data_IF_237306029992
#
_entry.id   IF_237306029992
#
_cell.length_a   1.000
_cell.length_b   1.000
_cell.length_c   1.000
_cell.angle_alpha   90.00
_cell.angle_beta   90.00
_cell.angle_gamma   90.00
#
_symmetry.space_group_name_H-M   'P 1'
#
loop_
_entity.id
_entity.type
_entity.pdbx_description
1 polymer ?
#
# COMPACT_ATOMS: atom_id res chain seq x y z
N UNK A 1 -23.60 5.72 25.57
CA UNK A 1 -22.15 4.77 25.97
C UNK A 1 -21.02 4.28 25.39
N UNK A 2 -20.20 4.14 26.04
CA UNK A 2 -18.60 3.44 25.24
C UNK A 2 -18.28 2.25 25.20
N UNK A 3 -18.25 1.90 24.58
CA UNK A 3 -17.56 0.12 24.19
C UNK A 3 -16.27 -0.19 23.50
N UNK A 4 -16.15 -1.07 23.87
CA UNK A 4 -14.22 -1.29 23.38
C UNK A 4 -13.95 -2.66 23.22
N UNK A 5 -13.26 -3.42 22.23
CA UNK A 5 -12.87 -4.28 22.27
C UNK A 5 -10.88 -4.47 22.17
N UNK A 6 -10.67 -4.09 23.07
CA UNK A 6 -9.22 -4.29 22.84
C UNK A 6 -8.60 -5.34 22.08
N UNK A 7 -7.39 -5.42 21.94
CA UNK A 7 -6.45 -6.40 20.95
C UNK A 7 -5.84 -6.51 21.73
N UNK A 8 -5.82 -6.77 23.12
CA UNK A 8 -4.57 -7.38 24.00
C UNK A 8 -4.96 -6.96 25.53
N UNK A 9 -4.48 -7.63 26.29
CA UNK A 9 -5.27 -7.44 27.85
C UNK A 9 -4.54 -5.85 28.24
N UNK A 10 -3.09 -5.50 27.97
CA UNK A 10 -3.16 -4.07 28.71
C UNK A 10 -3.88 -3.40 27.75
N UNK A 11 -3.83 -3.23 26.19
CA UNK A 11 -4.87 -1.85 25.45
C UNK A 11 -6.03 -2.15 26.19
N UNK A 12 -6.82 -3.12 26.33
CA UNK A 12 -8.27 -2.98 27.05
C UNK A 12 -8.06 -2.51 28.65
N UNK A 13 -6.85 -2.85 29.77
CA UNK A 13 -6.67 -2.13 30.87
C UNK A 13 -6.23 -0.89 30.73
N UNK A 14 -5.50 -0.15 29.79
CA UNK A 14 -5.04 1.15 29.70
C UNK A 14 -6.81 1.44 29.34
N UNK A 15 -7.50 0.93 28.14
CA UNK A 15 -8.83 1.42 27.61
C UNK A 15 -9.68 2.32 28.79
N UNK A 16 -9.90 1.27 29.71
CA UNK A 16 -10.68 1.27 31.34
C UNK A 16 -10.31 2.44 32.29
N UNK A 17 -9.03 1.69 32.41
CA UNK A 17 -8.54 3.54 32.69
C UNK A 17 -8.56 4.34 32.25
N UNK A 18 -8.61 5.00 31.18
CA UNK A 18 -9.06 6.54 30.37
C UNK A 18 -10.77 6.16 30.42
N UNK A 19 -11.22 5.20 30.13
CA UNK A 19 -12.55 5.93 30.16
C UNK A 19 -13.22 5.74 31.64
N UNK A 20 -12.78 4.91 32.45
CA UNK A 20 -13.43 4.94 33.80
C UNK A 20 -12.59 5.23 35.07
N UNK A 21 -11.18 6.08 34.50
CA UNK A 21 -10.27 6.20 35.79
C UNK A 21 -9.89 4.99 36.99
N UNK A 22 -10.56 3.94 36.09
CA UNK A 22 -10.23 2.42 36.91
C UNK A 22 -9.77 1.67 35.92
N UNK A 23 -8.79 0.72 36.20
CA UNK A 23 -8.89 -0.74 35.37
C UNK A 23 -9.44 -1.73 35.66
N UNK A 24 -10.93 -1.25 36.94
CA UNK A 24 -11.41 -2.04 36.92
C UNK A 24 -12.86 -1.47 37.04
N UNK A 25 -13.60 -2.00 36.17
CA UNK A 25 -15.25 -0.86 36.13
C UNK A 25 -16.26 -1.20 37.21
N UNK A 26 -15.89 -1.52 38.48
CA UNK A 26 -16.41 -2.00 39.57
C UNK A 26 -15.56 -1.55 40.90
N UNK A 27 -14.41 -1.29 40.42
CA UNK A 27 -13.43 -1.12 41.62
C UNK A 27 -14.15 0.49 42.61
N UNK A 28 -13.60 0.69 43.35
CA UNK A 28 -13.86 1.41 44.32
C UNK A 28 -13.74 3.53 43.62
N UNK A 29 -12.38 3.17 42.93
CA UNK A 29 -12.04 4.44 42.09
C UNK A 29 -12.75 4.42 40.72
N UNK A 30 -13.70 3.80 40.66
CA UNK A 30 -14.19 4.00 39.14
C UNK A 30 -15.22 5.16 39.32
N UNK A 31 -15.46 6.07 38.63
CA UNK A 31 -16.40 6.79 37.74
C UNK A 31 -17.88 6.29 37.78
N UNK A 32 -18.15 5.15 36.90
CA UNK A 32 -18.97 4.60 36.68
C UNK A 32 -19.72 3.67 37.55
N UNK A 33 -21.20 3.56 38.00
CA UNK A 33 -21.36 2.55 38.63
C UNK A 33 -22.21 1.78 37.61
N UNK A 34 -22.54 0.55 38.24
CA UNK A 34 -23.96 -0.43 38.06
C UNK A 34 -23.35 -1.49 36.65
N UNK A 35 -21.94 -1.32 36.59
CA UNK A 35 -21.36 -2.78 35.57
C UNK A 35 -21.36 -4.06 36.55
N UNK A 36 -21.92 -5.20 35.30
CA UNK A 36 -21.73 -6.78 35.94
C UNK A 36 -20.62 -7.00 36.05
N UNK A 37 -19.66 -6.62 35.23
CA UNK A 37 -18.36 -7.25 35.54
C UNK A 37 -16.99 -6.27 35.76
N UNK A 38 -15.87 -6.52 36.10
CA UNK A 38 -14.93 -5.48 36.00
C UNK A 38 -14.23 -4.99 34.78
N UNK A 39 -14.88 -5.82 33.58
CA UNK A 39 -14.69 -5.27 32.26
C UNK A 39 -15.11 -4.21 31.93
N UNK A 40 -16.86 -3.78 32.48
CA UNK A 40 -17.40 -2.78 31.86
C UNK A 40 -17.87 -3.25 30.45
N UNK A 41 -18.09 -2.15 29.74
CA UNK A 41 -18.10 -2.30 28.29
C UNK A 41 -16.31 -2.14 27.86
N UNK A 42 -15.45 -2.75 28.16
CA UNK A 42 -14.34 -2.26 27.39
C UNK A 42 -13.65 -4.03 27.69
N UNK A 43 -13.69 -4.76 26.83
CA UNK A 43 -14.02 -6.25 26.57
C UNK A 43 -12.93 -6.71 26.16
N UNK A 44 -11.83 -7.86 26.86
CA UNK A 44 -10.75 -8.36 25.72
C UNK A 44 -10.97 -9.94 26.30
N UNK A 45 -10.91 -10.82 25.75
CA UNK A 45 -10.75 -12.62 25.39
C UNK A 45 -9.61 -12.71 24.84
N UNK A 46 -8.69 -13.94 24.79
CA UNK A 46 -7.91 -14.20 24.65
C UNK A 46 -8.28 -15.77 23.47
N UNK A 47 -8.49 -15.27 22.08
CA UNK A 47 -9.19 -16.45 21.61
C UNK A 47 -8.09 -16.98 20.59
N UNK A 48 -8.56 -18.24 20.52
CA UNK A 48 -8.01 -19.29 19.66
C UNK A 48 -8.00 -19.40 18.37
N UNK A 49 -7.22 -19.26 17.14
CA UNK A 49 -7.29 -19.11 15.99
C UNK A 49 -8.76 -20.56 15.29
N UNK A 50 -8.99 -20.49 14.34
CA UNK A 50 -9.91 -21.64 13.45
C UNK A 50 -8.68 -21.78 12.50
N UNK A 51 -8.46 -23.17 12.20
CA UNK A 51 -7.05 -23.49 11.64
C UNK A 51 -7.93 -24.56 10.40
N UNK A 52 -7.66 -24.14 8.73
CA UNK A 52 -8.20 -25.16 7.93
C UNK A 52 -6.73 -25.02 7.01
N UNK A 53 -6.30 -26.34 6.78
CA UNK A 53 -5.25 -26.61 6.17
C UNK A 53 -3.78 -25.78 6.55
N UNK A 54 -4.00 -25.66 7.76
CA UNK A 54 -2.52 -24.84 8.59
C UNK A 54 -2.58 -23.09 8.21
N UNK A 55 -3.76 -22.92 7.85
CA UNK A 55 -4.23 -21.23 7.51
C UNK A 55 -5.01 -21.19 8.63
N UNK A 56 -5.03 -19.83 9.54
CA UNK A 56 -5.97 -19.18 10.21
C UNK A 56 -7.02 -18.91 9.09
N UNK A 57 -8.40 -19.45 9.15
CA UNK A 57 -9.77 -19.07 7.97
C UNK A 57 -9.76 -17.68 8.02
N UNK A 58 -9.86 -16.97 9.15
CA UNK A 58 -10.10 -15.71 9.18
C UNK A 58 -8.84 -15.03 8.58
N UNK A 59 -7.69 -14.63 9.56
CA UNK A 59 -6.52 -13.69 9.33
C UNK A 59 -5.65 -14.46 8.05
N UNK A 60 -5.78 -15.23 7.63
CA UNK A 60 -4.63 -16.26 7.18
C UNK A 60 -3.15 -16.23 7.03
N UNK A 61 -3.04 -15.93 8.88
CA UNK A 61 -1.99 -16.68 9.25
C UNK A 61 -1.56 -17.90 9.21
N UNK A 62 -0.11 -18.27 9.23
CA UNK A 62 0.29 -19.78 9.19
C UNK A 62 0.40 -20.04 10.66
N UNK A 63 -0.04 -21.26 10.80
CA UNK A 63 0.02 -21.99 11.82
C UNK A 63 1.33 -22.30 12.75
N UNK A 64 2.54 -22.40 11.61
CA UNK A 64 3.92 -23.08 11.43
C UNK A 64 4.50 -21.64 12.20
N UNK A 65 4.12 -20.32 11.80
CA UNK A 65 4.30 -18.83 12.36
C UNK A 65 4.21 -18.62 14.22
N UNK A 66 3.18 -19.05 14.14
CA UNK A 66 2.20 -18.91 15.63
C UNK A 66 2.91 -20.09 16.53
N UNK A 67 3.40 -21.35 16.21
CA UNK A 67 3.86 -22.05 17.17
C UNK A 67 5.49 -21.64 17.70
N UNK A 68 5.95 -20.78 17.02
CA UNK A 68 7.47 -19.91 17.53
C UNK A 68 7.39 -19.76 18.75
N UNK A 69 6.49 -19.16 19.64
CA UNK A 69 6.79 -18.68 21.01
C UNK A 69 6.01 -17.81 21.84
N UNK A 70 6.37 -17.72 22.71
CA UNK A 70 4.95 -17.45 23.78
C UNK A 70 4.61 -16.02 23.84
N UNK A 71 6.21 -15.60 23.76
CA UNK A 71 6.44 -14.19 23.73
C UNK A 71 5.68 -13.28 22.80
N UNK A 72 5.09 -14.27 21.61
CA UNK A 72 4.76 -13.19 20.22
C UNK A 72 3.10 -13.48 20.52
N UNK A 73 2.56 -11.95 19.84
CA UNK A 73 1.06 -12.02 19.97
C UNK A 73 0.40 -12.82 19.51
N UNK A 74 0.23 -13.92 19.62
CA UNK A 74 -0.43 -15.57 18.87
C UNK A 74 -2.02 -15.44 18.98
N UNK A 75 -2.53 -14.61 19.30
CA UNK A 75 -4.20 -14.99 19.91
C UNK A 75 -4.88 -14.55 18.34
N UNK A 76 -6.01 -15.35 18.12
CA UNK A 76 -7.05 -14.61 17.77
C UNK A 76 -7.76 -13.26 17.66
N UNK A 77 -7.76 -12.09 16.60
CA UNK A 77 -8.53 -10.64 17.16
C UNK A 77 -10.25 -11.07 17.48
N UNK A 78 -11.09 -10.97 18.32
CA UNK A 78 -12.52 -11.10 18.65
C UNK A 78 -13.42 -10.07 17.38
N UNK A 79 -12.79 -9.04 17.19
CA UNK A 79 -13.20 -8.01 16.12
C UNK A 79 -13.58 -8.94 14.40
N UNK A 80 -12.39 -9.42 14.52
CA UNK A 80 -12.20 -10.42 12.66
C UNK A 80 -12.67 -11.52 12.77
N UNK A 81 -12.48 -12.40 13.91
CA UNK A 81 -12.53 -13.85 14.23
C UNK A 81 -14.30 -14.19 14.02
N UNK A 82 -14.97 -13.81 13.29
CA UNK A 82 -16.28 -14.09 13.30
C UNK A 82 -16.94 -13.83 11.77
N UNK A 83 -17.74 -14.54 11.13
CA UNK A 83 -18.06 -14.46 10.08
C UNK A 83 -19.74 -13.78 10.12
N UNK A 84 -20.33 -13.27 11.40
CA UNK A 84 -21.32 -12.58 11.86
C UNK A 84 -20.86 -11.48 13.10
N UNK A 85 -20.12 -10.27 12.80
CA UNK A 85 -19.69 -9.56 13.94
C UNK A 85 -21.19 -8.75 14.59
N UNK A 86 -22.14 -8.70 14.16
CA UNK A 86 -23.83 -8.11 14.65
C UNK A 86 -24.06 -9.69 16.12
N UNK A 87 -24.15 -10.32 15.90
CA UNK A 87 -24.30 -11.57 16.44
C UNK A 87 -23.00 -11.67 17.62
N UNK A 88 -21.91 -11.54 17.23
CA UNK A 88 -20.41 -10.98 18.41
C UNK A 88 -20.88 -10.01 19.13
N UNK A 89 -20.98 -9.19 18.46
CA UNK A 89 -20.94 -7.37 19.25
C UNK A 89 -22.50 -7.81 20.40
N UNK A 90 -23.54 -8.30 19.67
CA UNK A 90 -24.50 -8.40 20.64
C UNK A 90 -24.45 -9.48 21.55
N UNK A 91 -23.62 -10.47 21.68
CA UNK A 91 -23.10 -11.57 22.83
C UNK A 91 -22.32 -11.33 23.61
N UNK A 92 -21.47 -10.02 23.28
CA UNK A 92 -20.13 -9.51 24.29
C UNK A 92 -20.73 -8.69 24.93
N UNK A 93 -21.61 -7.01 24.38
CA UNK A 93 -22.06 -6.95 25.18
C UNK A 93 -23.87 -6.41 25.52
N UNK A 94 -24.31 -7.19 25.04
CA UNK A 94 -25.91 -7.86 25.40
C UNK A 94 -26.81 -7.13 24.13
N UNK A 95 -27.77 -7.18 23.94
CA UNK A 95 -28.65 -6.77 22.75
C UNK A 95 -28.82 -6.50 21.82
N UNK A 96 -29.13 -6.14 20.95
CA UNK A 96 -29.11 -5.78 19.48
C UNK A 96 -28.72 -4.04 19.64
N UNK A 97 -27.09 -3.99 19.30
CA UNK A 97 -26.33 -3.34 19.20
C UNK A 97 -26.08 -2.28 18.02
N UNK A 98 -26.75 -1.06 18.12
CA UNK A 98 -26.46 -0.29 16.68
C UNK A 98 -25.54 0.98 17.12
N UNK A 99 -24.34 1.13 16.84
CA UNK A 99 -23.13 1.89 16.99
C UNK A 99 -23.51 3.67 15.85
N UNK A 100 -24.09 4.68 16.83
CA UNK A 100 -23.73 5.79 16.17
C UNK A 100 -22.13 6.23 15.31
N UNK A 101 -21.54 5.59 16.15
CA UNK A 101 -19.72 6.45 15.82
C UNK A 101 -18.75 4.96 16.02
N UNK A 102 -17.66 4.46 15.03
CA UNK A 102 -17.10 3.15 15.12
C UNK A 102 -15.34 4.01 14.76
N UNK A 103 -14.82 4.36 16.00
CA UNK A 103 -13.27 4.84 16.12
C UNK A 103 -12.16 3.66 16.23
N UNK A 104 -11.33 3.24 15.49
CA UNK A 104 -9.99 2.72 15.87
C UNK A 104 -8.61 2.84 15.12
N UNK A 105 -7.60 2.43 15.67
CA UNK A 105 -6.07 2.31 15.30
C UNK A 105 -5.98 0.48 15.18
N UNK A 106 -6.61 -0.17 14.43
CA UNK A 106 -6.31 -1.64 14.28
C UNK A 106 -5.29 -1.76 13.88
N UNK A 107 -4.62 -3.26 14.15
CA UNK A 107 -3.68 -4.12 14.05
C UNK A 107 -3.01 -3.54 12.56
N UNK A 108 -1.89 -3.31 11.96
CA UNK A 108 -2.10 -3.01 10.78
C UNK A 108 -1.07 -4.48 9.85
N UNK A 109 -0.73 -5.52 10.46
CA UNK A 109 -0.13 -6.72 9.91
C UNK A 109 -0.17 -8.02 10.84
N UNK A 110 -0.35 -8.98 10.30
CA UNK A 110 0.39 -10.16 11.66
C UNK A 110 1.85 -9.81 12.01
N UNK A 111 1.93 -9.97 13.08
CA UNK A 111 3.33 -10.36 13.32
C UNK A 111 4.00 -11.21 12.94
N UNK A 112 4.52 -11.69 12.54
CA UNK A 112 6.07 -12.56 11.26
C UNK A 112 7.07 -12.97 12.20
N UNK A 113 6.89 -12.63 13.55
CA UNK A 113 8.31 -12.67 14.70
C UNK A 113 9.59 -12.14 13.53
N UNK A 114 9.71 -10.60 12.48
CA UNK A 114 10.68 -9.95 11.88
C UNK A 114 11.63 -11.35 10.67
N UNK A 115 11.06 -12.97 10.52
CA UNK A 115 11.44 -13.46 10.23
C UNK A 115 10.93 -13.64 8.42
N UNK A 116 9.72 -12.81 8.08
CA UNK A 116 8.72 -13.02 6.74
C UNK A 116 9.01 -11.44 5.99
N UNK A 117 9.76 -11.75 5.14
CA UNK A 117 9.68 -10.34 4.20
C UNK A 117 8.29 -10.00 3.42
N UNK A 118 7.45 -10.28 4.46
CA UNK A 118 5.71 -10.14 3.61
C UNK A 118 4.87 -10.56 4.65
N UNK A 119 4.44 -9.81 5.21
CA UNK A 119 3.57 -9.61 6.61
C UNK A 119 2.30 -9.06 6.01
N UNK A 120 1.22 -10.43 6.18
CA UNK A 120 -0.11 -9.79 5.47
C UNK A 120 -0.85 -8.62 6.29
N UNK A 121 -1.63 -7.60 5.71
CA UNK A 121 -2.07 -6.82 5.82
C UNK A 121 -3.11 -7.41 6.81
N UNK A 122 -3.86 -6.60 7.79
CA UNK A 122 -5.01 -7.33 8.09
C UNK A 122 -6.02 -6.36 8.73
N UNK A 123 -5.75 -5.06 8.90
CA UNK A 123 -6.48 -3.98 8.63
C UNK A 123 -7.33 -3.68 7.93
N UNK A 124 -7.80 -4.12 7.25
CA UNK A 124 -8.13 -4.29 6.10
C UNK A 124 -9.67 -4.63 6.35
N UNK A 125 -9.61 -6.07 7.73
CA UNK A 125 -10.79 -7.12 7.73
C UNK A 125 -11.34 -6.39 9.12
N UNK A 126 -10.50 -5.35 9.67
CA UNK A 126 -11.39 -4.76 10.56
C UNK A 126 -12.51 -3.64 10.33
N UNK A 127 -11.75 -2.81 8.95
CA UNK A 127 -12.78 -1.90 8.32
C UNK A 127 -13.63 -2.56 7.83
N UNK A 128 -13.75 -3.57 7.18
CA UNK A 128 -15.10 -4.28 6.64
C UNK A 128 -16.03 -4.61 7.43
N UNK A 129 -15.02 -5.58 8.85
CA UNK A 129 -16.26 -5.78 9.61
C UNK A 129 -17.10 -4.54 10.76
N UNK A 130 -16.33 -3.79 10.62
CA UNK A 130 -16.52 -2.36 11.48
C UNK A 130 -18.11 -1.71 10.35
N UNK A 131 -17.50 -1.58 8.93
CA UNK A 131 -18.47 -1.07 7.84
C UNK A 131 -19.48 -2.44 8.24
N UNK A 132 -19.81 -3.40 8.18
CA UNK A 132 -20.75 -4.13 8.45
C UNK A 132 -21.79 -4.29 9.42
N UNK A 133 -21.16 -3.67 10.39
CA UNK A 133 -21.54 -3.01 11.84
C UNK A 133 -22.74 -2.01 11.97
N UNK A 134 -22.74 -1.44 10.39
CA UNK A 134 -23.75 -0.02 9.95
C UNK A 134 -23.58 1.13 10.45
N UNK A 135 -22.50 1.98 11.48
CA UNK A 135 -22.69 2.86 12.11
C UNK A 135 -23.00 3.77 11.20
N UNK A 136 -23.18 4.77 12.15
CA UNK A 136 -23.53 6.47 11.21
C UNK A 136 -22.04 6.95 10.95
N UNK A 137 -21.33 6.96 11.60
CA UNK A 137 -19.70 7.16 11.50
C UNK A 137 -19.05 5.99 11.50
N UNK A 138 -17.58 6.09 10.40
CA UNK A 138 -16.80 5.19 11.17
C UNK A 138 -15.73 5.80 10.69
N UNK A 139 -14.52 5.85 11.41
CA UNK A 139 -13.44 6.57 11.22
C UNK A 139 -12.13 5.50 11.82
N UNK A 140 -11.36 5.77 11.19
CA UNK A 140 -9.77 4.71 11.05
C UNK A 140 -8.83 5.34 10.63
N UNK A 141 -7.53 5.24 11.51
CA UNK A 141 -6.33 5.22 11.06
C UNK A 141 -5.44 4.21 10.37
N UNK A 142 -5.09 4.11 9.31
CA UNK A 142 -4.72 2.69 8.38
C UNK A 142 -3.27 2.73 7.98
N UNK A 143 -2.89 2.26 7.33
CA UNK A 143 -1.36 2.50 6.22
C UNK A 143 -2.07 2.72 5.29
N UNK A 144 -1.92 3.74 4.31
CA UNK A 144 -2.01 4.28 3.25
C UNK A 144 -1.37 3.26 1.89
N UNK A 145 -0.84 1.84 2.35
CA UNK A 145 -0.70 1.27 1.39
C UNK A 145 -1.71 0.86 0.40
N UNK A 146 -3.16 0.68 0.55
CA UNK A 146 -4.24 0.34 0.04
C UNK A 146 -4.29 1.20 -1.06
N UNK A 147 -4.27 2.39 -1.09
CA UNK A 147 -3.89 3.04 -2.36
C UNK A 147 -3.19 2.52 -3.42
N UNK A 148 -2.73 1.65 -3.64
CA UNK A 148 -1.90 0.90 -4.20
C UNK A 148 -2.52 -0.53 -4.72
N UNK A 149 -3.25 -1.11 -3.68
CA UNK A 149 -3.04 -2.63 -3.97
C UNK A 149 -2.25 -3.67 -3.77
N UNK A 150 -2.82 -4.91 -4.17
CA UNK A 150 -1.42 -5.61 -4.17
C UNK A 150 -1.26 -6.25 -2.33
N UNK A 151 -0.46 -7.20 -2.37
CA UNK A 151 -0.56 -7.78 -0.97
C UNK A 151 -1.74 -8.64 -0.13
N UNK A 152 -2.89 -8.55 -1.02
CA UNK A 152 -4.44 -8.95 -0.86
C UNK A 152 -5.47 -8.03 -0.57
N UNK A 153 -4.87 -6.82 -0.70
CA UNK A 153 -5.86 -5.87 -0.43
C UNK A 153 -6.62 -4.57 -1.68
N UNK A 154 -6.52 -5.83 -2.45
CA UNK A 154 -6.93 -5.05 -4.58
C UNK A 154 -8.76 -5.32 -4.25
N UNK A 155 -8.74 -6.03 -3.40
CA UNK A 155 -10.47 -6.52 -3.44
C UNK A 155 -10.77 -5.21 -2.77
N UNK A 156 -10.11 -4.64 -1.58
CA UNK A 156 -10.51 -3.97 -0.84
C UNK A 156 -10.18 -2.19 -0.82
N UNK A 157 -9.08 -2.14 -2.06
CA UNK A 157 -8.85 -1.12 -2.32
C UNK A 157 -10.19 -0.78 -3.43
N UNK A 158 -10.07 -1.60 -4.12
CA UNK A 158 -11.85 -1.45 -5.37
C UNK A 158 -12.80 -1.03 -4.10
N UNK A 159 -13.35 -1.68 -3.37
CA UNK A 159 -14.12 -1.44 -2.25
C UNK A 159 -14.62 -0.03 -1.88
N UNK A 160 -13.00 0.28 -1.30
CA UNK A 160 -12.52 1.77 -1.11
C UNK A 160 -13.06 2.41 -1.51
N UNK A 161 -12.52 2.60 -2.81
CA UNK A 161 -12.21 3.95 -3.79
C UNK A 161 -13.83 3.73 -4.42
N UNK A 162 -14.71 2.91 -4.76
CA UNK A 162 -15.94 3.00 -5.25
C UNK A 162 -16.47 3.37 -4.13
N UNK A 163 -16.63 3.21 -2.60
CA UNK A 163 -17.57 3.88 -2.07
C UNK A 163 -17.70 5.17 -1.64
N UNK A 164 -18.76 5.89 -2.15
CA UNK A 164 -19.26 7.44 -2.09
C UNK A 164 -19.92 8.20 -0.78
N UNK A 165 -19.91 6.56 0.03
CA UNK A 165 -19.82 7.01 1.62
C UNK A 165 -19.04 7.67 2.20
N UNK A 166 -17.45 7.51 2.00
CA UNK A 166 -16.07 8.55 2.32
C UNK A 166 -15.81 9.42 2.15
N UNK A 167 -16.19 10.57 3.03
CA UNK A 167 -16.36 11.57 3.51
C UNK A 167 -15.07 13.13 3.70
N UNK A 168 -14.46 11.83 3.81
CA UNK A 168 -12.88 12.63 3.84
C UNK A 168 -11.81 12.00 4.09
N UNK A 169 -10.62 12.05 3.46
CA UNK A 169 -9.28 11.14 3.80
C UNK A 169 -8.40 12.40 3.88
N UNK A 170 -7.81 11.95 5.34
CA UNK A 170 -6.61 12.58 5.30
C UNK A 170 -5.33 12.06 5.15
N UNK A 171 -4.19 11.82 3.85
CA UNK A 171 -3.27 11.22 3.61
C UNK A 171 -2.02 11.81 3.57
N UNK A 172 -1.05 11.02 4.91
CA UNK A 172 -0.07 11.46 4.99
C UNK A 172 1.33 10.70 4.67
N UNK A 173 2.01 11.33 3.47
CA UNK A 173 2.69 10.55 2.89
C UNK A 173 3.91 9.88 3.62
N UNK A 174 4.13 10.41 4.83
CA UNK A 174 5.07 10.10 5.81
C UNK A 174 4.60 9.90 7.32
N UNK A 175 4.68 8.57 7.41
CA UNK A 175 3.85 8.10 8.73
C UNK A 175 4.38 8.67 9.72
N UNK A 176 5.51 8.97 10.05
CA UNK A 176 6.55 9.89 11.12
C UNK A 176 5.91 11.01 11.14
N UNK A 177 4.95 11.88 10.73
CA UNK A 177 4.59 13.46 10.92
C UNK A 177 3.05 13.06 11.62
N UNK A 178 2.53 11.33 11.59
CA UNK A 178 1.47 11.20 12.50
C UNK A 178 2.15 9.96 14.02
N UNK A 179 3.05 9.32 13.52
CA UNK A 179 3.89 8.70 14.81
C UNK A 179 5.31 8.97 15.17
N UNK A 180 5.98 9.64 15.63
CA UNK A 180 7.22 9.73 15.56
C UNK A 180 7.67 8.47 15.64
N UNK A 181 8.80 8.23 15.12
CA UNK A 181 10.23 6.97 15.17
C UNK A 181 9.13 5.63 14.62
N UNK A 182 8.07 5.89 13.98
CA UNK A 182 7.44 4.44 13.17
C UNK A 182 7.53 4.64 12.03
N UNK A 183 8.21 3.97 11.47
CA UNK A 183 8.79 4.01 9.99
C UNK A 183 7.39 3.18 8.89
N UNK A 184 6.19 3.28 8.57
CA UNK A 184 5.65 2.71 7.51
C UNK A 184 5.94 3.30 5.77
N UNK A 185 6.09 2.32 5.31
CA UNK A 185 6.61 2.60 3.96
C UNK A 185 5.22 3.05 3.27
N UNK A 186 4.75 4.12 2.32
CA UNK A 186 3.85 4.56 2.28
C UNK A 186 2.67 5.49 2.71
N UNK A 187 3.15 5.31 4.07
CA UNK A 187 2.28 6.79 5.06
C UNK A 187 1.36 5.63 5.38
N UNK A 188 0.58 6.87 5.89
CA UNK A 188 -0.52 6.56 6.57
C UNK A 188 -1.70 6.90 5.94
N UNK A 189 -3.39 6.83 6.59
CA UNK A 189 -4.48 7.90 6.44
C UNK A 189 -5.69 7.80 7.23
N UNK A 190 -5.95 8.71 7.74
CA UNK A 190 -7.64 8.38 8.47
C UNK A 190 -8.40 9.14 7.25
N UNK A 191 -9.50 8.14 7.34
CA UNK A 191 -10.67 7.94 6.87
C UNK A 191 -12.34 8.80 7.74
N UNK A 192 -12.96 9.44 7.14
CA UNK A 192 -14.36 9.62 7.98
C UNK A 192 -15.15 9.05 6.91
N UNK A 193 -16.13 7.71 7.14
CA UNK A 193 -16.86 7.56 6.48
C UNK A 193 -18.30 7.12 6.94
N UNK A 194 -19.52 8.42 6.59
CA UNK A 194 -20.81 8.39 6.96
C UNK A 194 -21.65 8.17 6.05
N UNK A 195 -22.45 6.91 7.17
CA UNK A 195 -23.82 6.07 6.30
C UNK A 195 -24.61 6.57 5.11
N UNK A 196 -25.03 7.43 5.71
CA UNK A 196 -25.53 8.74 4.93
C UNK A 196 -25.51 9.70 4.36
N UNK A 197 -24.17 9.63 3.77
CA UNK A 197 -23.67 10.55 2.74
C UNK A 197 -23.16 9.91 1.62
N UNK A 198 -23.74 9.77 0.45
CA UNK A 198 -23.51 10.14 -0.79
C UNK A 198 -22.89 11.15 -1.26
N UNK A 199 -21.37 10.82 -1.79
CA UNK A 199 -21.30 12.13 -2.30
C UNK A 199 -19.73 12.16 -2.97
N UNK A 200 -19.13 13.39 -3.00
CA UNK A 200 -17.65 13.48 -3.26
C UNK A 200 -17.06 13.41 -1.90
N UNK A 201 -15.59 12.85 -2.03
CA UNK A 201 -14.64 12.86 -1.35
C UNK A 201 -13.83 14.15 -0.98
N UNK A 202 -14.02 14.85 0.23
CA UNK A 202 -12.75 15.60 0.84
C UNK A 202 -11.02 14.96 0.76
N UNK A 203 -10.12 15.49 0.21
CA UNK A 203 -9.05 14.67 0.45
C UNK A 203 -8.00 15.83 0.54
N UNK A 204 -7.66 15.44 1.83
CA UNK A 204 -6.53 16.30 2.13
C UNK A 204 -5.19 15.63 2.29
N UNK A 205 -3.91 16.29 1.52
CA UNK A 205 -2.50 15.64 1.38
C UNK A 205 -2.24 16.35 2.26
N UNK A 206 -0.75 15.67 3.24
CA UNK A 206 -0.14 16.11 3.98
C UNK A 206 1.38 15.51 3.49
N UNK A 207 2.25 16.81 3.18
CA UNK A 207 3.67 16.15 3.01
C UNK A 207 4.43 16.80 3.63
N UNK A 208 5.62 16.42 4.49
CA UNK A 208 6.53 17.34 5.43
C UNK A 208 5.95 18.76 5.78
N UNK A 209 6.97 19.86 5.14
CA UNK A 209 6.54 21.25 5.41
C UNK A 209 5.83 22.02 4.24
N UNK A 210 5.28 21.37 3.20
CA UNK A 210 4.41 21.93 1.96
C UNK A 210 3.31 22.09 2.57
N UNK A 211 2.40 23.13 1.75
CA UNK A 211 1.90 23.63 2.35
C UNK A 211 0.18 22.46 2.04
N UNK A 212 -0.58 22.12 2.86
CA UNK A 212 -1.93 21.17 3.22
C UNK A 212 -2.43 21.41 1.90
N UNK A 213 -3.05 20.41 0.94
CA UNK A 213 -3.76 20.49 -0.04
C UNK A 213 -5.14 19.56 -0.03
N UNK A 214 -5.94 20.27 -0.22
CA UNK A 214 -7.33 19.66 0.12
C UNK A 214 -8.64 19.95 -1.24
N UNK A 215 -9.07 19.40 -1.51
CA UNK A 215 -9.82 18.84 -3.02
C UNK A 215 -10.86 18.24 -2.69
N UNK A 216 -12.21 18.38 -2.67
CA UNK A 216 -13.52 17.63 -3.00
C UNK A 216 -13.64 17.30 -4.18
N UNK A 217 -13.22 16.07 -4.20
CA UNK A 217 -13.07 14.78 -5.47
C UNK A 217 -13.67 13.20 -5.47
N UNK A 218 -13.89 12.97 -6.34
CA UNK A 218 -14.19 11.47 -6.26
C UNK A 218 -12.63 10.72 -6.31
N UNK A 219 -12.38 9.63 -5.55
CA UNK A 219 -11.62 8.95 -5.10
C UNK A 219 -10.70 8.59 -6.46
N UNK A 220 -11.43 7.78 -7.30
CA UNK A 220 -11.00 7.43 -8.31
C UNK A 220 -11.29 8.47 -9.57
N UNK A 221 -10.68 9.02 -10.23
CA UNK A 221 -10.89 10.02 -11.29
C UNK A 221 -11.66 9.22 -12.67
N UNK A 222 -11.91 9.56 -13.67
CA UNK A 222 -12.58 8.70 -15.01
C UNK A 222 -11.64 8.39 -15.96
N UNK A 223 -10.97 7.02 -15.57
CA UNK A 223 -10.12 6.51 -17.06
C UNK A 223 -8.75 6.19 -15.87
N UNK A 224 -8.60 6.51 -14.26
CA UNK A 224 -7.65 6.36 -13.80
C UNK A 224 -7.69 5.07 -13.18
N UNK A 225 -6.57 4.45 -12.76
CA UNK A 225 -6.33 3.06 -12.79
C UNK A 225 -5.71 3.03 -11.05
N UNK A 226 -5.25 4.43 -10.77
CA UNK A 226 -4.86 4.37 -9.26
C UNK A 226 -5.23 5.90 -8.79
N UNK A 227 -5.53 5.70 -7.35
CA UNK A 227 -5.61 6.67 -6.31
C UNK A 227 -4.56 7.96 -6.39
N UNK A 228 -4.82 9.27 -6.75
CA UNK A 228 -3.84 10.14 -7.01
C UNK A 228 -3.88 10.93 -5.72
N UNK A 229 -2.65 11.20 -5.07
CA UNK A 229 -2.68 11.63 -3.86
C UNK A 229 -2.28 13.01 -3.92
N UNK A 230 -1.78 13.51 -4.62
CA UNK A 230 -1.44 14.78 -5.07
C UNK A 230 -2.52 15.57 -5.84
N UNK A 231 -3.15 16.19 -5.25
CA UNK A 231 -4.74 17.00 -5.70
C UNK A 231 -4.12 17.94 -6.88
N UNK A 232 -3.03 18.66 -6.58
CA UNK A 232 -2.12 19.60 -7.65
C UNK A 232 -2.31 19.18 -9.23
N UNK A 233 -1.95 17.85 -8.88
CA UNK A 233 -1.52 16.77 -10.35
C UNK A 233 -2.11 16.46 -10.81
N UNK A 234 -3.90 16.53 -10.44
CA UNK A 234 -5.04 16.21 -11.38
C UNK A 234 -5.14 16.79 -12.52
N UNK A 235 -5.08 18.23 -12.43
CA UNK A 235 -4.72 19.30 -13.32
C UNK A 235 -3.85 19.04 -14.35
N UNK A 236 -3.02 18.57 -13.63
CA UNK A 236 -2.01 18.40 -15.03
C UNK A 236 -2.27 17.06 -15.50
N UNK A 237 -2.39 16.07 -14.87
CA UNK A 237 -3.04 14.93 -15.37
C UNK A 237 -4.14 14.99 -16.74
N UNK A 238 -5.04 15.72 -16.05
CA UNK A 238 -5.79 16.28 -17.51
C UNK A 238 -5.44 16.35 -18.71
N UNK A 239 -4.39 17.79 -18.46
CA UNK A 239 -4.16 18.75 -19.27
C UNK A 239 -3.53 17.21 -20.26
N UNK A 240 -2.49 16.92 -19.89
CA UNK A 240 -1.74 15.36 -20.50
C UNK A 240 -2.45 14.83 -21.13
N UNK A 241 -3.17 13.73 -20.62
CA UNK A 241 -4.56 12.94 -21.53
C UNK A 241 -5.27 13.69 -22.57
N UNK A 242 -5.63 15.51 -22.06
CA UNK A 242 -7.08 15.64 -22.73
C UNK A 242 -5.58 16.12 -24.32
N UNK A 243 -4.36 16.40 -24.22
CA UNK A 243 -3.87 16.93 -25.58
C UNK A 243 -3.60 15.60 -26.44
N UNK A 244 -3.29 13.86 -25.76
CA UNK A 244 -3.37 13.00 -26.63
C UNK A 244 -4.52 12.24 -26.58
N UNK A 245 -5.32 12.56 -26.24
CA UNK A 245 -6.75 11.59 -26.16
C UNK A 245 -7.61 12.18 -27.14
N UNK A 246 -7.89 13.61 -26.78
CA UNK A 246 -8.45 14.67 -27.59
C UNK A 246 -9.72 14.83 -26.44
N UNK A 247 -9.85 14.17 -25.36
CA UNK A 247 -11.01 14.23 -24.40
C UNK A 247 -10.61 14.84 -23.22
N UNK A 248 -11.35 15.91 -22.79
CA UNK A 248 -11.07 16.30 -21.45
C UNK A 248 -11.17 16.05 -20.04
N UNK A 249 -12.13 14.87 -20.34
CA UNK A 249 -12.10 14.57 -18.62
C UNK A 249 -11.69 13.18 -18.67
N UNK A 250 -10.98 12.32 -18.94
CA UNK A 250 -10.57 11.41 -19.17
C UNK A 250 -9.60 10.67 -18.91
N UNK A 251 -8.31 10.33 -17.33
CA UNK A 251 -7.55 10.26 -17.90
C UNK A 251 -6.67 8.96 -18.25
N UNK A 252 -7.84 7.73 -19.41
CA UNK A 252 -7.40 7.03 -20.36
C UNK A 252 -6.73 7.33 -21.82
N UNK A 253 -5.45 6.78 -21.87
CA UNK A 253 -4.82 6.89 -23.26
C UNK A 253 -5.34 5.90 -24.29
N UNK A 254 -5.25 6.04 -25.10
CA UNK A 254 -5.45 5.18 -26.22
C UNK A 254 -3.91 4.35 -26.11
N UNK A 255 -3.71 2.71 -26.21
CA UNK A 255 -2.55 2.01 -25.97
C UNK A 255 -1.39 1.84 -26.75
N UNK A 256 -1.72 2.62 -27.92
CA UNK A 256 -0.96 3.34 -28.99
C UNK A 256 0.23 4.58 -28.05
N UNK A 257 -0.40 5.28 -27.63
CA UNK A 257 -0.29 6.45 -26.65
C UNK A 257 0.85 6.35 -25.44
N UNK A 258 0.44 5.83 -24.97
CA UNK A 258 1.19 5.06 -23.54
C UNK A 258 2.36 4.77 -23.60
N UNK A 259 3.56 5.52 -22.82
CA UNK A 259 4.38 5.29 -22.92
C UNK A 259 4.63 3.46 -21.78
N UNK A 260 3.59 3.58 -20.77
CA UNK A 260 3.94 1.73 -20.59
C UNK A 260 4.13 0.61 -21.48
N UNK A 261 4.04 0.51 -22.86
CA UNK A 261 4.10 0.20 -23.67
C UNK A 261 5.47 -0.73 -24.16
N UNK A 262 6.45 0.45 -23.87
CA UNK A 262 7.97 0.21 -24.32
C UNK A 262 8.36 -0.47 -22.77
N UNK A 263 7.53 -0.71 -21.75
CA UNK A 263 8.31 -0.89 -20.40
C UNK A 263 7.76 -2.13 -20.33
N UNK A 264 9.16 -3.05 -19.89
CA UNK A 264 9.24 -4.51 -19.67
C UNK A 264 8.07 -4.76 -18.92
N UNK A 265 7.81 -6.24 -18.15
CA UNK A 265 7.35 -6.67 -17.19
C UNK A 265 8.24 -6.87 -16.29
N UNK A 266 8.33 -6.93 -14.94
CA UNK A 266 9.48 -7.90 -13.56
C UNK A 266 10.19 -8.45 -14.58
N UNK A 267 11.55 -8.61 -14.61
CA UNK A 267 12.72 -9.99 -14.79
C UNK A 267 12.55 -9.89 -16.61
N UNK A 268 13.09 -8.53 -17.13
CA UNK A 268 12.92 -8.36 -18.63
C UNK A 268 13.71 -9.50 -19.30
N UNK A 269 14.75 -10.39 -18.45
CA UNK A 269 15.55 -11.15 -19.30
C UNK A 269 15.46 -12.26 -18.54
N UNK A 270 14.30 -12.68 -17.37
CA UNK A 270 14.04 -14.21 -16.68
C UNK A 270 15.20 -14.33 -15.54
N UNK A 271 16.17 -13.32 -15.34
CA UNK A 271 17.55 -13.25 -14.23
C UNK A 271 16.51 -12.84 -13.09
N UNK A 272 16.54 -13.32 -11.87
CA UNK A 272 16.13 -12.61 -10.52
C UNK A 272 17.49 -11.77 -10.26
N UNK A 273 17.01 -11.09 -8.99
CA UNK A 273 17.94 -10.11 -8.34
C UNK A 273 19.15 -10.83 -7.61
N UNK A 274 19.08 -11.91 -6.96
CA UNK A 274 20.25 -12.32 -6.98
C UNK A 274 21.21 -13.20 -7.90
N UNK A 275 21.40 -12.89 -9.17
CA UNK A 275 21.94 -13.30 -10.43
C UNK A 275 22.73 -12.86 -10.24
N UNK A 276 24.22 -13.13 -10.42
CA UNK A 276 25.50 -12.82 -10.78
C UNK A 276 25.78 -13.40 -12.13
N UNK A 277 26.30 -12.58 -12.79
CA UNK A 277 27.38 -13.17 -14.02
C UNK A 277 28.58 -12.98 -13.90
N UNK A 278 29.38 -13.60 -14.67
CA UNK A 278 30.73 -13.67 -14.79
C UNK A 278 31.41 -12.43 -14.44
N UNK A 279 32.74 -12.54 -14.04
CA UNK A 279 33.39 -11.07 -13.70
C UNK A 279 34.03 -11.05 -15.58
N UNK A 280 34.90 -12.25 -16.01
CA UNK A 280 35.52 -12.26 -17.17
C UNK A 280 34.53 -12.49 -18.37
N UNK A 281 34.51 -11.65 -19.36
CA UNK A 281 34.22 -12.10 -20.80
C UNK A 281 34.76 -13.34 -21.38
N UNK A 282 33.62 -13.92 -21.97
CA UNK A 282 33.78 -14.69 -23.11
C UNK A 282 33.56 -15.15 -24.38
N UNK A 283 33.77 -15.49 -25.31
CA UNK A 283 33.52 -15.80 -26.25
C UNK A 283 31.55 -15.59 -26.13
N UNK A 284 30.94 -15.02 -27.26
CA UNK A 284 29.15 -15.37 -27.37
C UNK A 284 28.62 -14.98 -25.64
N UNK A 285 29.42 -14.54 -25.07
CA UNK A 285 28.54 -13.95 -24.19
C UNK A 285 28.22 -12.37 -24.12
N UNK A 286 27.17 -12.11 -22.91
CA UNK A 286 26.42 -10.87 -22.91
C UNK A 286 26.48 -10.58 -21.73
N UNK A 287 26.33 -8.85 -21.94
CA UNK A 287 26.97 -7.92 -20.74
C UNK A 287 25.66 -8.04 -19.70
N UNK A 288 25.58 -8.24 -18.15
CA UNK A 288 24.77 -8.60 -17.69
C UNK A 288 24.67 -7.05 -16.66
N UNK A 289 23.64 -6.31 -16.96
CA UNK A 289 23.29 -5.57 -15.58
C UNK A 289 22.68 -5.60 -14.58
N UNK A 290 23.42 -6.04 -13.23
CA UNK A 290 22.78 -6.81 -12.27
C UNK A 290 23.35 -5.96 -10.90
N UNK A 291 22.40 -6.68 -9.47
CA UNK A 291 22.80 -5.66 -8.80
C UNK A 291 24.43 -5.77 -8.14
N UNK A 292 24.62 -4.95 -7.85
CA UNK A 292 26.00 -4.47 -7.37
C UNK A 292 26.74 -4.17 -8.37
N UNK A 293 26.49 -4.25 -9.96
CA UNK A 293 27.36 -4.16 -10.73
C UNK A 293 26.92 -4.85 -12.16
N UNK A 294 28.36 -5.26 -12.62
CA UNK A 294 27.93 -5.91 -14.30
C UNK A 294 28.80 -7.12 -14.14
N UNK A 295 28.23 -8.39 -14.86
CA UNK A 295 29.06 -9.45 -15.30
C UNK A 295 28.55 -9.63 -16.81
N UNK A 296 29.25 -10.95 -16.99
CA UNK A 296 29.15 -11.63 -18.21
C UNK A 296 28.06 -13.18 -18.18
N UNK A 297 27.16 -13.64 -19.27
CA UNK A 297 26.73 -14.85 -19.30
C UNK A 297 26.49 -15.19 -20.54
N UNK A 298 26.95 -16.52 -20.82
CA UNK A 298 26.20 -17.33 -22.58
C UNK A 298 25.20 -16.71 -22.87
N UNK A 299 25.10 -16.04 -23.90
CA UNK A 299 24.31 -15.60 -24.66
C UNK A 299 22.86 -16.91 -24.52
N UNK A 300 22.99 -18.23 -24.82
CA UNK A 300 22.18 -18.96 -25.00
C UNK A 300 21.46 -19.66 -23.52
N UNK A 301 21.87 -19.12 -22.99
CA UNK A 301 21.72 -18.74 -21.63
C UNK A 301 20.11 -18.11 -21.01
N UNK A 302 19.93 -17.59 -22.37
CA UNK A 302 19.05 -16.07 -22.27
C UNK A 302 17.25 -16.95 -22.95
N UNK A 303 16.64 -17.25 -22.21
CA UNK A 303 15.44 -17.62 -23.12
C UNK A 303 14.19 -16.26 -23.19
N UNK A 304 14.29 -15.76 -22.39
CA UNK A 304 13.36 -14.54 -22.43
C UNK A 304 13.49 -13.04 -22.75
N UNK A 305 12.64 -12.94 -23.67
CA UNK A 305 13.15 -11.30 -24.74
C UNK A 305 14.66 -11.56 -25.21
N UNK A 306 14.69 -12.57 -25.75
CA UNK A 306 16.07 -12.53 -26.54
C UNK A 306 15.85 -11.84 -28.10
N UNK A 307 15.22 -11.20 -28.51
CA UNK A 307 14.92 -9.74 -29.24
C UNK A 307 15.09 -8.22 -28.93
N UNK A 308 15.11 -8.45 -27.79
CA UNK A 308 15.60 -6.95 -27.26
C UNK A 308 17.43 -6.87 -26.88
N UNK A 309 17.92 -8.19 -26.73
CA UNK A 309 19.38 -8.46 -26.86
C UNK A 309 20.51 -7.53 -27.68
N UNK A 310 19.81 -7.67 -29.00
CA UNK A 310 20.86 -6.25 -29.56
C UNK A 310 19.89 -5.07 -30.05
N UNK A 311 18.98 -4.68 -29.44
CA UNK A 311 18.43 -3.58 -29.65
C UNK A 311 19.25 -2.76 -28.69
N UNK A 312 18.55 -1.14 -29.03
CA UNK A 312 19.18 0.04 -27.48
C UNK A 312 18.06 -0.46 -27.33
N UNK A 313 18.17 0.07 -25.47
CA UNK A 313 17.50 0.25 -24.27
C UNK A 313 17.72 1.13 -23.78
N UNK A 314 16.80 1.40 -22.70
CA UNK A 314 17.02 1.80 -21.44
C UNK A 314 16.75 0.93 -20.02
N UNK A 315 17.86 1.08 -18.98
CA UNK A 315 17.66 0.61 -18.26
C UNK A 315 17.36 1.60 -16.60
N UNK A 316 16.12 1.24 -16.15
CA UNK A 316 15.47 1.84 -15.27
C UNK A 316 15.85 1.18 -13.73
N UNK A 317 16.25 1.32 -12.24
CA UNK A 317 16.48 0.67 -11.40
C UNK A 317 14.57 0.18 -11.12
N UNK A 318 14.73 -0.44 -10.27
CA UNK A 318 13.17 -1.00 -10.09
C UNK A 318 13.23 -0.74 -8.41
N UNK A 319 14.07 -0.08 -8.21
CA UNK A 319 13.60 0.34 -6.48
C UNK A 319 14.54 1.61 -6.39
N UNK A 320 13.28 3.05 -6.39
CA UNK A 320 13.94 3.95 -6.11
C UNK A 320 13.65 4.42 -4.53
N UNK A 321 14.48 5.50 -4.21
CA UNK A 321 14.27 5.83 -2.58
C UNK A 321 12.49 6.02 -2.94
N UNK A 322 11.93 5.56 -1.46
CA UNK A 322 10.56 6.15 -1.28
C UNK A 322 10.27 7.03 -0.55
N UNK A 323 8.99 7.66 -0.10
CA UNK A 323 9.02 8.09 0.70
C UNK A 323 9.19 7.81 2.39
N UNK A 324 10.29 8.08 2.71
CA UNK A 324 10.29 7.26 3.91
C UNK A 324 11.08 8.12 5.02
N UNK A 325 11.65 8.30 6.73
CA UNK A 325 12.27 9.40 7.17
C UNK A 325 14.00 9.21 7.05
N UNK A 326 14.09 8.40 5.98
CA UNK A 326 15.79 8.88 5.62
C UNK A 326 15.93 9.36 3.95
N UNK A 327 14.66 9.81 3.55
CA UNK A 327 14.58 10.29 2.34
C UNK A 327 14.87 11.93 2.55
N UNK A 328 16.45 11.89 1.27
CA UNK A 328 16.94 13.17 1.35
C UNK A 328 16.01 14.25 0.41
N UNK A 329 15.57 15.86 0.83
CA UNK A 329 15.20 16.57 0.42
C UNK A 329 16.35 16.92 -1.32
N UNK A 330 16.42 17.00 -2.22
CA UNK A 330 15.22 16.93 -3.03
C UNK A 330 14.81 15.04 -3.46
N UNK A 331 13.41 14.87 -3.40
CA UNK A 331 12.73 13.44 -3.40
C UNK A 331 12.90 12.88 -4.76
N UNK A 332 13.70 11.83 -4.61
CA UNK A 332 14.39 11.24 -5.75
C UNK A 332 13.50 10.22 -6.11
N UNK A 333 12.63 10.31 -7.51
CA UNK A 333 11.15 9.43 -7.47
C UNK A 333 11.87 8.73 -8.47
N UNK A 334 12.81 8.50 -9.24
CA UNK A 334 13.71 7.48 -10.04
C UNK A 334 14.71 7.42 -9.73
N UNK A 335 15.72 6.13 -9.79
CA UNK A 335 16.95 5.81 -10.18
C UNK A 335 17.47 6.38 -11.09
N UNK A 336 18.72 6.76 -11.62
CA UNK A 336 19.14 7.61 -12.47
C UNK A 336 19.19 6.46 -13.89
N UNK A 337 18.38 6.73 -14.58
CA UNK A 337 18.08 5.69 -16.08
C UNK A 337 19.49 5.94 -16.69
N UNK A 338 19.68 4.56 -17.40
CA UNK A 338 20.93 4.51 -18.47
C UNK A 338 20.93 4.13 -19.07
N UNK A 339 21.90 3.78 -20.67
CA UNK A 339 21.28 3.78 -22.02
C UNK A 339 22.09 2.17 -21.54
N UNK A 340 21.38 0.74 -22.07
CA UNK A 340 21.92 -0.07 -22.57
C UNK A 340 21.91 -0.53 -23.89
N UNK A 341 23.31 -0.91 -24.23
CA UNK A 341 23.88 -0.96 -25.60
C UNK A 341 23.35 -2.37 -25.81
N UNK A 342 23.20 -2.53 -27.51
CA UNK A 342 23.18 -3.94 -27.91
C UNK A 342 24.23 -4.68 -27.27
N UNK A 343 23.66 -6.68 -27.30
CA UNK A 343 24.84 -6.84 -26.66
C UNK A 343 24.53 -6.95 -25.02
N UNK A 344 23.80 -6.30 -24.51
CA UNK A 344 23.50 -6.24 -23.22
C UNK A 344 22.03 -6.45 -22.91
N UNK A 345 21.88 -7.43 -21.33
CA UNK A 345 20.85 -7.52 -20.91
C UNK A 345 20.70 -6.89 -19.31
N UNK A 346 19.65 -7.25 -18.54
CA UNK A 346 19.71 -6.96 -17.23
C UNK A 346 18.89 -7.88 -16.17
N UNK A 347 19.07 -7.98 -14.83
CA UNK A 347 18.78 -9.02 -13.83
C UNK A 347 17.19 -8.07 -13.59
N UNK A 348 16.65 -8.30 -12.96
CA UNK A 348 15.17 -8.18 -12.05
C UNK A 348 15.78 -7.13 -11.39
N UNK A 349 16.94 -6.34 -11.09
CA UNK A 349 17.05 -4.91 -10.48
C UNK A 349 16.97 -3.95 -11.53
N UNK A 350 16.72 -3.94 -12.42
CA UNK A 350 15.93 -2.85 -13.05
C UNK A 350 15.27 -3.43 -14.19
N UNK A 351 14.22 -2.45 -14.47
CA UNK A 351 12.63 -2.11 -16.11
C UNK A 351 14.04 -2.24 -16.83
N UNK A 352 13.29 -2.52 -18.26
CA UNK A 352 13.88 -2.50 -19.38
C UNK A 352 13.16 -1.46 -20.11
N UNK A 353 13.21 -0.84 -21.21
CA UNK A 353 12.70 0.25 -21.71
C UNK A 353 12.70 -0.01 -22.98
N UNK A 354 12.38 -0.36 -23.85
CA UNK A 354 12.83 -0.21 -25.50
C UNK A 354 11.84 -1.37 -26.28
N UNK A 355 12.29 -2.34 -27.28
CA UNK A 355 13.33 -1.61 -28.22
C UNK A 355 13.25 -0.50 -28.71
N UNK A 356 14.32 0.12 -29.17
CA UNK A 356 14.43 1.04 -29.81
C UNK A 356 15.95 0.78 -31.14
N UNK A 357 15.49 1.15 -32.13
CA UNK A 357 16.66 0.99 -32.85
C UNK A 357 17.81 1.55 -33.32
N UNK A 358 17.99 3.41 -33.06
CA UNK A 358 19.02 3.47 -33.18
C UNK A 358 19.22 4.06 -31.64
N UNK A 359 20.63 4.44 -31.53
CA UNK A 359 20.89 4.82 -29.90
C UNK A 359 20.56 6.44 -30.04
N UNK A 360 19.85 7.20 -31.08
CA UNK A 360 19.76 8.62 -30.84
C UNK A 360 18.37 8.60 -30.45
N UNK A 361 17.25 7.35 -30.85
CA UNK A 361 16.09 7.07 -30.16
C UNK A 361 16.00 6.98 -28.63
N UNK A 362 16.80 6.08 -28.59
CA UNK A 362 17.34 5.38 -26.84
C UNK A 362 17.30 7.28 -25.92
N UNK A 363 18.29 7.42 -26.70
CA UNK A 363 19.02 9.17 -26.50
C UNK A 363 17.83 9.79 -26.02
N UNK A 364 16.70 10.07 -26.69
CA UNK A 364 15.79 10.94 -26.82
C UNK A 364 15.02 10.77 -26.26
N UNK A 365 14.38 9.28 -25.71
CA UNK A 365 13.69 8.45 -24.52
C UNK A 365 14.04 8.91 -23.04
N UNK A 366 15.45 8.59 -23.20
CA UNK A 366 16.46 9.09 -21.76
C UNK A 366 15.95 10.39 -21.34
N UNK A 367 16.11 11.24 -22.23
CA UNK A 367 15.97 12.69 -22.19
C UNK A 367 14.63 12.99 -21.34
N UNK A 368 13.39 12.44 -22.34
CA UNK A 368 11.98 12.47 -21.51
C UNK A 368 12.35 11.73 -20.53
N UNK A 369 12.63 10.55 -20.02
CA UNK A 369 12.14 10.01 -18.33
C UNK A 369 13.26 11.10 -17.78
N UNK A 370 13.76 12.04 -18.03
CA UNK A 370 14.29 12.82 -17.69
C UNK A 370 14.27 13.94 -17.32
N UNK A 371 13.18 14.61 -17.79
CA UNK A 371 12.20 15.69 -17.95
C UNK A 371 11.54 15.97 -16.48
N UNK A 372 11.16 17.13 -15.69
CA UNK A 372 10.81 17.09 -14.56
C UNK A 372 9.26 16.64 -14.85
N UNK A 373 8.27 17.23 -15.88
CA UNK A 373 6.93 16.40 -16.51
C UNK A 373 6.86 14.90 -16.65
N UNK A 374 7.91 14.53 -16.91
CA UNK A 374 7.65 12.90 -16.79
C UNK A 374 7.78 12.32 -15.73
N UNK A 375 9.10 13.05 -15.05
CA UNK A 375 9.20 12.30 -13.22
C UNK A 375 7.87 12.72 -12.31
N UNK A 376 6.94 14.26 -12.99
CA UNK A 376 5.75 14.40 -11.89
C UNK A 376 5.17 13.65 -12.09
N UNK A 377 4.80 12.89 -13.60
CA UNK A 377 3.85 11.69 -13.96
C UNK A 377 4.36 10.55 -13.71
N UNK A 378 5.39 10.18 -13.69
CA UNK A 378 5.70 9.13 -12.50
C UNK A 378 4.91 9.09 -11.38
N UNK A 379 5.45 9.96 -10.81
CA UNK A 379 5.25 10.48 -9.58
C UNK A 379 3.43 9.63 -8.78
N UNK A 380 3.04 10.65 -10.23
CA UNK A 380 1.69 10.52 -9.43
C UNK A 380 0.57 9.39 -9.53
N UNK A 381 1.59 8.33 -10.59
CA UNK A 381 0.98 7.00 -10.31
C UNK A 381 1.94 6.14 -9.78
N UNK A 382 3.01 6.51 -8.52
CA UNK A 382 3.95 5.77 -8.51
C UNK A 382 2.90 5.82 -7.20
N UNK A 383 2.40 4.68 -6.15
CA UNK A 383 1.84 4.02 -5.09
C UNK A 383 2.80 3.35 -4.09
N UNK A 384 4.13 3.59 -4.11
CA UNK A 384 5.12 2.42 -3.95
C UNK A 384 6.43 2.98 -3.86
N UNK A 385 7.80 2.55 -3.18
CA UNK A 385 9.23 2.77 -3.59
C UNK A 385 9.43 2.04 -4.75
N UNK A 386 8.25 0.86 -4.86
CA UNK A 386 8.68 0.02 -6.55
C UNK A 386 8.16 0.86 -7.73
N UNK A 387 9.03 1.06 -8.46
CA UNK A 387 8.48 1.45 -10.09
C UNK A 387 8.46 -0.06 -10.82
N UNK A 388 7.31 0.11 -11.07
CA UNK A 388 6.82 -0.80 -12.09
C UNK A 388 5.79 -0.07 -13.43
N UNK A 389 5.89 -1.03 -14.66
CA UNK A 389 5.43 -1.09 -15.50
C UNK A 389 3.86 0.10 -15.39
N UNK A 390 3.66 -0.75 -14.44
CA UNK A 390 1.98 0.90 -14.72
C UNK A 390 2.24 2.08 -14.30
N UNK A 391 3.09 2.32 -13.75
CA UNK A 391 3.52 3.98 -13.02
C UNK A 391 3.94 4.60 -14.66
N UNK A 392 3.98 4.11 -15.82
CA UNK A 392 4.41 5.11 -17.18
C UNK A 392 3.05 4.96 -18.00
N UNK A 393 1.58 4.76 -17.46
CA UNK A 393 0.53 4.69 -18.45
C UNK A 393 0.17 6.17 -19.18
N UNK A 394 1.34 6.86 -19.44
CA UNK A 394 1.02 8.22 -19.42
C UNK A 394 1.67 8.63 -20.84
#
# INVERSE_FOLDING_TARGET
>A
QVFGIGITQITSLLARRSVYCSRHAQGKHSIVRGFASDAGNIWFERLEHTWVNGRCEYCGTSQTILDRGEDLETHAYAFIHTDDIKTRVAGLFGGDMQFDVIIGNPPYQLDDGGYGTSAAPIYQLFVDQAKALEPRYLSMIIPARWFAGGKGLDEFRVSMLADNRLRSIDDFLSASDVFPGVGLKGGVCYFLWNRDYPGPCQVTTHFKDWPVSTASRRLLEEGADVFIRFNQGLSILKKVAAVESGESQSLSLPDSKRFDQLVSSLRPFGLRTFFRGNPIRCDGDVLVYQNGGRGYTPRSSISTRTHLIDKWKIYVGRAAPGTGNRDSYPHRILSTPFIGEPGSISSETYLCIGPFETKNEAESALSYLSCRLTRLLILLHKSSQHVTRKVYTF
#
